data_IF_409371392896
#
_entry.id   IF_409371392896
#
_cell.length_a   1.000
_cell.length_b   1.000
_cell.length_c   1.000
_cell.angle_alpha   90.00
_cell.angle_beta   90.00
_cell.angle_gamma   90.00
#
_symmetry.space_group_name_H-M   'P 1'
#
loop_
_entity.id
_entity.type
_entity.pdbx_description
1 polymer ?
#
# COMPACT_ATOMS: atom_id res chain seq x y z
N UNK A 1 49.38 16.95 6.82
CA UNK A 1 48.35 18.03 6.62
C UNK A 1 47.95 17.13 5.58
N UNK A 2 46.94 16.05 6.39
CA UNK A 2 45.82 15.17 5.44
C UNK A 2 44.61 15.55 6.91
N UNK A 3 43.40 16.33 7.19
CA UNK A 3 42.27 15.81 7.96
C UNK A 3 41.78 16.21 7.10
N UNK A 4 40.72 15.15 6.57
CA UNK A 4 39.41 15.93 5.56
C UNK A 4 38.59 15.12 4.59
N UNK A 5 38.55 13.98 5.20
CA UNK A 5 37.19 13.22 3.82
C UNK A 5 36.56 11.82 5.05
N UNK A 6 35.92 12.42 6.26
CA UNK A 6 35.13 11.34 6.76
C UNK A 6 33.47 12.28 6.97
N UNK A 7 33.24 12.99 6.54
CA UNK A 7 32.01 13.77 6.66
C UNK A 7 30.67 13.16 5.69
N UNK A 8 31.16 12.58 4.48
CA UNK A 8 30.33 12.23 3.18
C UNK A 8 29.25 10.85 3.59
N UNK A 9 30.07 9.77 4.30
CA UNK A 9 29.98 9.25 4.01
C UNK A 9 28.93 8.47 5.28
N UNK A 10 28.43 8.68 5.78
CA UNK A 10 27.49 8.55 7.07
C UNK A 10 26.24 8.73 6.36
N UNK A 11 25.96 10.08 5.66
CA UNK A 11 24.72 10.62 5.52
C UNK A 11 23.95 9.63 4.68
N UNK A 12 24.89 9.32 3.38
CA UNK A 12 24.76 8.34 2.34
C UNK A 12 24.03 6.95 2.99
N UNK A 13 24.40 6.11 4.08
CA UNK A 13 24.15 5.09 4.80
C UNK A 13 22.92 5.19 5.08
N UNK A 14 22.12 6.29 5.79
CA UNK A 14 21.34 6.61 6.82
C UNK A 14 20.39 6.99 5.30
N UNK A 15 20.26 7.42 3.97
CA UNK A 15 19.25 7.08 3.05
C UNK A 15 19.09 5.68 2.26
N UNK A 16 20.15 5.19 2.87
CA UNK A 16 20.02 3.77 1.62
C UNK A 16 19.22 2.73 2.74
N UNK A 17 19.23 2.51 3.78
CA UNK A 17 18.73 1.63 4.67
C UNK A 17 17.21 1.98 5.05
N UNK A 18 16.55 3.20 4.22
CA UNK A 18 14.81 3.70 4.42
C UNK A 18 14.16 3.16 3.04
N UNK A 19 15.08 2.60 2.32
CA UNK A 19 15.02 1.96 0.70
C UNK A 19 14.84 0.60 1.03
N UNK A 20 15.73 0.06 2.05
CA UNK A 20 15.78 -1.47 1.95
C UNK A 20 15.30 -2.68 2.65
N UNK A 21 14.26 -2.15 3.21
CA UNK A 21 13.17 -2.64 4.73
C UNK A 21 12.31 -3.17 4.26
N UNK A 22 12.18 -4.14 2.40
CA UNK A 22 10.89 -5.00 2.28
C UNK A 22 11.32 -6.15 2.07
N UNK A 23 12.05 -7.24 3.25
CA UNK A 23 12.05 -7.99 3.67
C UNK A 23 12.06 -9.29 4.89
N UNK A 24 10.75 -8.49 5.39
CA UNK A 24 10.34 -9.79 6.24
C UNK A 24 8.41 -9.54 6.48
N UNK A 25 7.73 -10.25 6.10
CA UNK A 25 6.10 -10.09 5.96
C UNK A 25 5.57 -9.54 7.32
N UNK A 26 5.16 -8.16 7.70
CA UNK A 26 4.28 -7.65 8.37
C UNK A 26 3.06 -7.43 7.65
N UNK A 27 2.09 -7.92 8.32
CA UNK A 27 0.35 -8.24 7.40
C UNK A 27 0.19 -6.62 7.53
N UNK A 28 -0.42 -6.05 6.74
CA UNK A 28 -0.33 -4.68 6.59
C UNK A 28 -1.39 -4.08 5.68
N UNK A 29 -1.83 -3.06 5.50
CA UNK A 29 -1.57 -2.29 4.41
C UNK A 29 -0.39 -1.14 4.45
N UNK A 30 0.16 -0.51 2.95
CA UNK A 30 1.23 0.16 3.27
C UNK A 30 1.09 1.21 1.95
N UNK A 31 1.16 2.50 2.37
CA UNK A 31 0.97 3.42 1.57
C UNK A 31 2.16 4.08 1.42
N UNK A 32 2.69 4.09 0.38
CA UNK A 32 3.70 4.63 0.20
C UNK A 32 3.50 5.92 -1.04
N UNK A 33 3.72 7.36 -0.57
CA UNK A 33 3.37 8.54 -0.92
C UNK A 33 4.78 9.03 -1.22
N UNK A 34 5.30 10.55 -1.54
CA UNK A 34 6.45 11.27 -2.27
C UNK A 34 5.81 12.63 -1.38
N UNK A 35 4.28 13.01 -1.41
CA UNK A 35 4.08 14.09 -1.01
C UNK A 35 2.25 13.59 -0.70
N UNK A 36 1.66 14.76 0.27
CA UNK A 36 0.40 14.43 0.77
C UNK A 36 -0.66 14.65 -0.90
N UNK A 37 -1.32 14.36 -0.72
CA UNK A 37 -2.62 14.26 -1.89
C UNK A 37 -3.81 14.11 -1.28
N UNK A 38 -4.31 15.25 -2.15
CA UNK A 38 -5.39 15.63 -1.10
C UNK A 38 -6.95 14.23 -1.60
N UNK A 39 -6.88 12.91 -1.70
CA UNK A 39 -7.62 12.38 -2.27
C UNK A 39 -8.03 11.52 -1.19
N UNK A 40 -9.12 11.23 -0.20
CA UNK A 40 -9.38 9.64 0.59
C UNK A 40 -8.91 8.50 -0.50
N UNK A 41 -8.79 8.15 0.81
CA UNK A 41 -8.20 6.10 0.03
C UNK A 41 -8.67 5.28 0.96
N UNK A 42 -9.46 4.33 0.51
CA UNK A 42 -9.75 3.20 1.35
C UNK A 42 -9.93 1.84 0.95
N UNK A 43 -9.33 1.26 1.89
CA UNK A 43 -9.31 -0.73 1.43
C UNK A 43 -10.51 -1.68 1.62
N UNK A 44 -11.48 -1.79 1.36
CA UNK A 44 -12.25 -2.80 1.63
C UNK A 44 -12.54 -4.00 1.40
N UNK A 45 -12.60 -4.92 2.51
CA UNK A 45 -12.60 -6.52 2.28
C UNK A 45 -14.49 -6.98 2.46
N UNK A 46 -14.69 -7.19 1.14
CA UNK A 46 -16.01 -7.88 0.71
C UNK A 46 -16.27 -9.44 0.63
N UNK A 47 -17.09 -9.62 1.94
CA UNK A 47 -17.60 -10.95 2.35
C UNK A 47 -19.01 -10.98 1.65
N UNK A 48 -19.68 -12.22 1.33
CA UNK A 48 -20.82 -12.48 1.19
C UNK A 48 -22.07 -12.03 2.45
N UNK A 49 -21.49 -11.83 3.40
CA UNK A 49 -22.55 -11.98 4.39
C UNK A 49 -22.17 -10.15 4.90
N UNK A 50 -21.39 -9.51 4.52
CA UNK A 50 -21.12 -8.12 5.27
C UNK A 50 -19.55 -7.81 4.98
N UNK A 51 -18.66 -6.57 5.02
CA UNK A 51 -17.42 -6.18 4.64
C UNK A 51 -16.73 -5.45 5.99
N UNK A 52 -15.46 -5.54 5.56
CA UNK A 52 -14.27 -5.14 6.69
C UNK A 52 -14.03 -4.06 5.87
N UNK A 53 -13.60 -2.88 6.67
CA UNK A 53 -12.56 -1.68 6.05
C UNK A 53 -11.74 -2.34 6.74
N UNK A 54 -10.28 -2.35 6.07
CA UNK A 54 -8.89 -2.73 6.24
C UNK A 54 -7.54 -1.57 6.43
N UNK A 55 -8.27 -0.36 5.66
CA UNK A 55 -7.62 0.68 5.73
C UNK A 55 -8.56 2.29 4.96
N UNK A 56 -8.44 3.14 6.31
CA UNK A 56 -9.05 4.09 5.86
C UNK A 56 -8.33 5.53 5.68
N UNK A 57 -8.73 6.13 4.67
CA UNK A 57 -7.64 7.85 5.18
C UNK A 57 -8.36 8.61 4.63
N UNK A 58 -8.65 10.19 4.93
CA UNK A 58 -9.53 11.23 3.96
C UNK A 58 -8.13 12.11 2.99
N UNK A 59 -6.82 11.65 3.52
CA UNK A 59 -5.93 11.85 2.43
C UNK A 59 -4.77 11.07 2.07
N UNK A 60 -4.46 11.20 0.96
CA UNK A 60 -3.18 10.07 1.05
C UNK A 60 -2.10 10.60 1.33
N UNK A 61 -1.54 9.73 2.55
CA UNK A 61 -0.11 10.01 2.70
C UNK A 61 0.69 8.65 3.35
N UNK A 62 2.14 8.88 3.77
CA UNK A 62 3.00 7.54 3.45
C UNK A 62 2.44 7.26 4.71
N UNK A 63 2.10 6.10 5.08
CA UNK A 63 1.18 5.36 6.25
C UNK A 63 1.30 3.93 5.84
N UNK A 64 1.23 3.21 7.33
CA UNK A 64 1.18 1.73 7.59
C UNK A 64 -0.01 1.65 8.48
N UNK A 65 -0.65 0.18 7.71
CA UNK A 65 -1.77 0.06 9.11
C UNK A 65 -1.58 -1.52 8.99
N UNK A 66 -0.98 -1.76 10.29
CA UNK A 66 -1.37 -3.20 10.36
C UNK A 66 -2.52 -3.77 10.15
N UNK A 67 -2.89 -5.03 10.06
CA UNK A 67 -4.27 -5.41 9.73
C UNK A 67 -4.17 -6.42 11.43
N UNK A 68 -5.41 -6.47 12.17
CA UNK A 68 -5.81 -6.80 13.23
C UNK A 68 -5.91 -8.56 12.19
N UNK A 69 -5.48 -9.56 12.56
CA UNK A 69 -6.12 -11.06 12.50
C UNK A 69 -7.72 -10.24 12.03
N UNK A 70 -8.49 -11.01 11.19
CA UNK A 70 -9.62 -10.52 10.30
C UNK A 70 -10.35 -11.78 11.11
N UNK A 71 -11.40 -11.76 12.39
CA UNK A 71 -12.25 -12.80 12.94
C UNK A 71 -13.39 -13.21 11.84
N UNK A 72 -13.42 -12.29 10.29
CA UNK A 72 -14.14 -12.63 9.57
C UNK A 72 -13.32 -13.91 8.53
N UNK A 73 -13.89 -14.99 9.24
CA UNK A 73 -13.62 -16.21 7.59
C UNK A 73 -14.51 -16.12 6.62
N UNK A 74 -13.97 -16.58 5.31
CA UNK A 74 -14.98 -16.82 4.38
C UNK A 74 -14.35 -16.27 2.64
N UNK A 75 -14.75 -16.90 2.05
CA UNK A 75 -14.37 -16.09 0.44
C UNK A 75 -14.92 -14.76 0.62
N UNK A 76 -13.92 -14.39 0.00
CA UNK A 76 -14.10 -12.84 -0.05
C UNK A 76 -13.09 -11.91 -1.40
N UNK A 77 -13.62 -10.68 -1.56
CA UNK A 77 -12.17 -9.93 -2.49
C UNK A 77 -12.12 -8.67 -1.71
N UNK A 78 -11.55 -7.60 -2.17
CA UNK A 78 -10.28 -6.70 -1.76
C UNK A 78 -11.17 -5.77 -3.06
N UNK A 79 -11.60 -4.41 -2.71
CA UNK A 79 -11.56 -3.22 -3.37
C UNK A 79 -10.88 -2.29 -3.14
N UNK A 80 -10.06 -1.34 -3.77
CA UNK A 80 -9.40 -0.40 -3.22
C UNK A 80 -10.48 1.57 -3.97
N UNK A 81 -10.83 1.79 -2.84
CA UNK A 81 -11.10 3.33 -3.60
C UNK A 81 -10.24 4.48 -3.53
N UNK A 82 -9.99 5.44 -4.53
CA UNK A 82 -9.56 6.44 -4.23
C UNK A 82 -10.55 7.45 -5.13
N UNK A 83 -10.40 8.60 -3.97
CA UNK A 83 -11.60 9.74 -4.31
C UNK A 83 -13.01 8.99 -4.32
N UNK A 84 -13.33 9.38 -5.67
CA UNK A 84 -14.59 8.76 -5.96
C UNK A 84 -14.55 7.36 -6.40
N UNK A 85 -13.13 6.39 -7.35
CA UNK A 85 -13.41 5.32 -7.91
C UNK A 85 -12.94 4.09 -7.15
N UNK A 86 -13.91 3.39 -7.44
CA UNK A 86 -13.42 1.70 -6.95
C UNK A 86 -13.22 1.18 -7.70
N UNK A 87 -12.46 0.01 -7.80
CA UNK A 87 -11.41 -0.83 -8.24
C UNK A 87 -11.49 -2.24 -7.13
N UNK A 88 -11.68 -3.37 -8.22
CA UNK A 88 -11.23 -4.54 -7.28
C UNK A 88 -10.30 -5.00 -7.32
N UNK A 89 -9.30 -4.56 -6.42
CA UNK A 89 -7.70 -5.00 -6.65
C UNK A 89 -7.26 -6.68 -6.17
N UNK A 90 -8.06 -6.90 -5.73
CA UNK A 90 -8.36 -9.08 -5.34
C UNK A 90 -9.34 -9.14 -5.36
N UNK A 91 -9.57 -9.88 -6.82
CA UNK A 91 -10.77 -10.38 -7.17
C UNK A 91 -11.67 -11.66 -6.00
N UNK A 92 -10.86 -12.48 -5.66
CA UNK A 92 -11.00 -13.69 -5.06
C UNK A 92 -9.94 -14.21 -3.53
N UNK A 93 -10.15 -14.23 -2.43
CA UNK A 93 -9.00 -14.34 -1.39
C UNK A 93 -9.88 -15.71 -0.83
N UNK A 94 -9.12 -16.96 -0.74
CA UNK A 94 -9.61 -18.27 -0.08
C UNK A 94 -9.87 -17.76 1.25
N UNK A 95 -11.12 -18.37 1.68
CA UNK A 95 -11.91 -18.87 2.99
C UNK A 95 -10.66 -18.78 4.42
N UNK A 96 -9.83 -19.51 3.87
CA UNK A 96 -8.18 -19.38 4.48
C UNK A 96 -7.29 -18.14 5.42
N UNK A 97 -7.66 -17.10 4.26
CA UNK A 97 -6.34 -16.24 4.15
C UNK A 97 -6.97 -14.76 5.21
N UNK A 98 -6.35 -14.98 6.23
CA UNK A 98 -6.78 -13.96 6.93
C UNK A 98 -5.80 -12.71 7.31
N UNK A 99 -4.65 -13.51 6.63
CA UNK A 99 -2.92 -12.34 6.86
C UNK A 99 -3.08 -11.58 5.08
N UNK A 100 -3.18 -10.68 4.83
CA UNK A 100 -2.67 -10.01 3.83
C UNK A 100 -1.13 -8.77 4.17
N UNK A 101 -0.62 -8.59 2.75
CA UNK A 101 0.61 -7.53 2.92
C UNK A 101 0.16 -6.77 1.40
N UNK A 102 -0.40 -5.82 1.41
CA UNK A 102 -0.93 -4.66 0.26
C UNK A 102 -0.32 -3.25 0.55
N UNK A 103 1.29 -3.50 -0.56
CA UNK A 103 1.54 -2.05 -1.18
C UNK A 103 0.64 -1.10 -1.88
N UNK A 104 0.46 -0.21 -1.82
CA UNK A 104 0.03 0.39 -2.40
C UNK A 104 0.81 2.27 -3.17
N UNK A 105 1.81 1.95 -3.74
CA UNK A 105 3.16 3.19 -3.79
C UNK A 105 2.51 4.07 -5.05
N UNK A 106 2.51 5.55 -4.33
CA UNK A 106 1.74 6.74 -5.56
C UNK A 106 3.09 6.66 -6.61
N UNK A 107 2.65 6.37 -7.73
CA UNK A 107 4.22 6.55 -8.74
C UNK A 107 4.12 8.18 -9.57
N UNK A 108 3.11 8.58 -9.85
CA UNK A 108 2.60 10.06 -10.22
C UNK A 108 1.13 10.34 -9.90
N UNK A 109 1.01 11.89 -9.43
CA UNK A 109 -0.10 12.79 -9.22
C UNK A 109 -0.05 14.01 -9.93
N UNK A 110 -1.29 14.39 -10.70
CA UNK A 110 -2.17 15.54 -11.86
C UNK A 110 -2.93 16.17 -10.73
N UNK A 111 -2.18 16.90 -9.95
CA UNK A 111 -2.71 18.40 -9.26
C UNK A 111 -4.17 18.97 -10.18
N UNK A 112 -3.93 19.54 -11.59
CA UNK A 112 -4.79 19.44 -12.46
C UNK A 112 -5.96 18.59 -12.71
N UNK A 113 -6.16 17.54 -13.20
CA UNK A 113 -6.33 16.50 -13.74
C UNK A 113 -7.21 15.82 -12.28
N UNK A 114 -6.60 15.75 -11.15
CA UNK A 114 -6.54 14.29 -10.32
C UNK A 114 -6.26 13.29 -10.38
N UNK A 115 -5.91 12.94 -11.74
CA UNK A 115 -5.43 11.86 -12.21
C UNK A 115 -4.06 11.35 -11.21
N UNK A 116 -4.59 10.14 -10.54
CA UNK A 116 -3.49 9.38 -9.72
C UNK A 116 -2.80 8.09 -10.29
N UNK A 117 -1.62 7.72 -10.44
CA UNK A 117 -1.05 6.85 -11.07
C UNK A 117 -0.26 6.05 -9.73
N UNK A 118 -0.90 4.45 -9.60
CA UNK A 118 -0.54 4.09 -8.53
C UNK A 118 0.31 2.55 -9.16
N UNK A 119 1.17 2.15 -8.50
CA UNK A 119 1.74 0.47 -8.92
C UNK A 119 1.43 -0.07 -7.47
N UNK A 120 0.24 -1.22 -7.32
CA UNK A 120 -0.12 -2.01 -6.35
C UNK A 120 1.00 -3.25 -6.57
N UNK A 121 1.11 -3.69 -5.27
CA UNK A 121 1.66 -4.93 -5.15
C UNK A 121 1.11 -5.63 -3.82
N UNK A 122 1.04 -6.70 -3.93
CA UNK A 122 0.44 -8.13 -2.91
C UNK A 122 1.14 -9.47 -2.96
N UNK A 123 0.83 -10.35 -2.18
CA UNK A 123 1.08 -11.71 -2.42
C UNK A 123 -0.32 -12.73 -2.10
N UNK A 124 -0.12 -13.49 -3.37
CA UNK A 124 -0.45 -14.35 -3.57
C UNK A 124 -0.44 -15.82 -3.41
N UNK A 125 -0.40 -16.15 -2.51
CA UNK A 125 0.46 -17.57 -2.15
C UNK A 125 2.06 -17.74 -1.74
N UNK A 126 2.45 -17.96 -2.77
CA UNK A 126 3.96 -17.95 -3.25
C UNK A 126 3.88 -16.72 -4.33
N UNK A 127 3.28 -16.40 -5.31
CA UNK A 127 3.43 -15.25 -5.59
C UNK A 127 3.43 -14.22 -5.55
N UNK A 128 4.37 -13.25 -6.23
CA UNK A 128 4.08 -11.54 -5.50
C UNK A 128 3.66 -11.30 -7.31
N UNK A 129 2.25 -10.50 -7.08
CA UNK A 129 1.60 -9.74 -8.31
C UNK A 129 1.88 -8.00 -8.00
N UNK A 130 2.43 -7.42 -8.65
CA UNK A 130 2.46 -6.15 -9.21
C UNK A 130 2.02 -5.60 -10.45
N UNK A 131 0.95 -4.62 -10.38
CA UNK A 131 0.43 -3.94 -11.29
C UNK A 131 -0.12 -2.61 -11.48
N UNK A 132 0.47 -2.05 -11.97
CA UNK A 132 -0.31 -0.25 -12.64
C UNK A 132 -1.46 -0.28 -12.42
N UNK A 133 -1.92 0.60 -11.77
CA UNK A 133 -3.43 0.92 -11.56
C UNK A 133 -3.29 2.75 -12.12
N UNK A 134 -4.38 3.60 -12.20
CA UNK A 134 -5.09 4.85 -12.58
C UNK A 134 -6.23 4.95 -11.98
N UNK A 135 -6.16 5.70 -11.33
CA UNK A 135 -7.66 6.33 -10.96
C UNK A 135 -7.45 7.73 -11.54
N UNK A 136 -9.25 8.65 -11.67
CA UNK A 136 -9.33 9.70 -12.19
C UNK A 136 -10.31 10.42 -11.49
#
# INVERSE_FOLDING_TARGET
MLKRKVGCIIILVALIVSVTLIDKSEDGIFIVSKQDIPQSIEVIRHYSEGETVLYKHPTIIMDSEKIASDTNSGESKISLTIGQQTEDIISYVDSNVNRFNIKIKVVSYDELTGEISIRLSYRDGLEKISKPMTFK
#
